data_IF_251693503194
#
_entry.id   IF_251693503194
#
_cell.length_a   1.000
_cell.length_b   1.000
_cell.length_c   1.000
_cell.angle_alpha   90.00
_cell.angle_beta   90.00
_cell.angle_gamma   90.00
#
_symmetry.space_group_name_H-M   'P 1'
#
loop_
_entity.id
_entity.type
_entity.pdbx_description
1 polymer ?
#
# COMPACT_ATOMS: atom_id res chain seq x y z
N UNK A 1 7.67 -11.71 12.72
CA UNK A 1 6.93 -10.83 11.67
C UNK A 1 6.98 -9.61 12.58
N UNK A 2 6.94 -8.39 11.99
CA UNK A 2 6.52 -6.96 12.82
C UNK A 2 5.45 -6.32 12.18
N UNK A 3 4.11 -6.60 12.89
CA UNK A 3 2.84 -6.26 12.12
C UNK A 3 2.40 -4.67 13.09
N UNK A 4 3.87 -3.89 13.86
CA UNK A 4 3.55 -2.86 13.79
C UNK A 4 3.37 -1.57 12.85
N UNK A 5 3.83 -2.57 11.74
CA UNK A 5 3.87 -0.95 10.43
C UNK A 5 2.31 -0.79 9.58
N UNK A 6 1.59 -1.82 10.35
CA UNK A 6 0.06 -1.58 10.04
C UNK A 6 -1.11 -0.73 10.76
N UNK A 7 -0.54 -0.80 12.23
CA UNK A 7 -0.96 0.25 13.18
C UNK A 7 -0.07 1.55 12.81
N UNK A 8 1.19 1.41 12.64
CA UNK A 8 1.85 2.94 11.78
C UNK A 8 1.34 3.60 10.68
N UNK A 9 0.70 2.72 10.13
CA UNK A 9 -0.09 3.34 8.37
C UNK A 9 -1.53 3.88 8.89
N UNK A 10 -2.05 2.63 10.02
CA UNK A 10 -3.48 3.73 10.08
C UNK A 10 -2.89 5.05 10.92
N UNK A 11 -2.19 4.65 11.82
CA UNK A 11 -1.92 6.09 12.41
C UNK A 11 -1.25 7.30 11.60
N UNK A 12 -1.05 7.02 10.31
CA UNK A 12 -0.58 8.45 9.38
C UNK A 12 -1.62 8.90 8.58
N UNK A 13 -2.66 7.86 8.66
CA UNK A 13 -4.05 8.12 7.64
C UNK A 13 -3.42 7.46 5.80
N UNK A 14 -2.17 6.17 6.46
CA UNK A 14 -2.25 5.35 4.71
C UNK A 14 -2.73 4.28 4.79
N UNK A 15 -3.70 3.54 5.98
CA UNK A 15 -4.54 2.63 5.65
C UNK A 15 -5.77 2.56 5.24
N UNK A 16 -6.56 2.44 4.83
CA UNK A 16 -8.06 2.30 4.76
C UNK A 16 -8.47 0.93 5.26
N UNK A 17 -9.35 0.78 5.62
CA UNK A 17 -10.28 -0.46 6.37
C UNK A 17 -11.19 -0.79 6.19
N UNK A 18 -11.90 -1.64 5.81
CA UNK A 18 -12.67 -2.05 5.21
C UNK A 18 -13.33 -1.77 3.70
N UNK A 19 -14.41 -2.44 3.29
CA UNK A 19 -14.39 -2.90 1.61
C UNK A 19 -14.94 -0.83 0.93
N UNK A 20 -16.00 -0.47 1.66
CA UNK A 20 -16.20 0.70 1.27
C UNK A 20 -15.05 1.47 1.13
N UNK A 21 -14.17 1.90 2.24
CA UNK A 21 -13.03 2.45 2.04
C UNK A 21 -11.66 2.53 1.13
N UNK A 22 -11.55 0.65 1.28
CA UNK A 22 -10.71 0.21 0.44
C UNK A 22 -11.32 0.94 -1.15
N UNK A 23 -12.84 0.25 -1.27
CA UNK A 23 -13.12 1.17 -2.91
C UNK A 23 -13.04 2.23 -3.42
N UNK A 24 -13.01 3.11 -1.78
CA UNK A 24 -13.09 4.96 -2.42
C UNK A 24 -11.79 5.01 -2.76
N UNK A 25 -10.70 3.92 -1.96
CA UNK A 25 -9.35 4.60 -2.28
C UNK A 25 -8.97 4.11 -4.15
N UNK A 26 -9.46 2.90 -4.18
CA UNK A 26 -9.09 1.97 -5.55
C UNK A 26 -9.41 3.08 -6.70
N UNK A 27 -10.92 3.43 -6.30
CA UNK A 27 -11.68 4.97 -7.28
C UNK A 27 -10.76 6.17 -7.59
N UNK A 28 -10.30 6.69 -6.38
CA UNK A 28 -9.59 7.26 -6.13
C UNK A 28 -7.88 7.63 -6.74
N UNK A 29 -7.42 6.31 -7.56
CA UNK A 29 -6.12 5.64 -7.75
C UNK A 29 -5.06 6.07 -6.63
N UNK A 30 -5.69 6.05 -5.30
CA UNK A 30 -4.36 6.03 -4.24
C UNK A 30 -3.89 4.64 -3.40
N UNK A 31 -4.82 3.50 -3.94
CA UNK A 31 -4.51 2.20 -3.64
C UNK A 31 -3.05 1.54 -3.78
N UNK A 32 -2.34 1.49 -3.31
CA UNK A 32 -0.79 0.93 -3.71
C UNK A 32 -1.22 -0.85 -3.37
N UNK A 33 -2.03 -1.49 -2.90
CA UNK A 33 -1.61 -2.34 -2.15
C UNK A 33 -2.95 -3.12 -2.02
N UNK A 34 -3.86 -3.80 -1.71
CA UNK A 34 -5.56 -4.67 -0.92
C UNK A 34 -4.60 -5.64 -0.35
N UNK A 35 -5.04 -5.72 0.45
CA UNK A 35 -4.62 -7.23 1.40
C UNK A 35 -6.13 -7.64 2.06
N UNK A 36 -5.84 -8.97 1.82
CA UNK A 36 -7.15 -9.27 2.69
C UNK A 36 -6.72 -11.06 4.03
N UNK A 37 -7.48 -10.66 4.96
CA UNK A 37 -7.29 -11.24 6.21
C UNK A 37 -6.76 -13.07 5.44
N UNK A 38 -6.54 -13.77 6.10
CA UNK A 38 -6.15 -15.53 6.44
C UNK A 38 -7.45 -16.11 6.02
N UNK A 39 -8.43 -15.81 7.10
CA UNK A 39 -9.07 -16.08 7.19
C UNK A 39 -11.02 -15.56 6.42
N UNK A 40 -10.36 -14.39 5.32
CA UNK A 40 -11.30 -13.70 4.52
C UNK A 40 -12.27 -14.91 3.99
N UNK A 41 -13.32 -14.76 3.80
CA UNK A 41 -14.66 -15.07 3.19
C UNK A 41 -14.20 -15.40 1.59
N UNK A 42 -14.34 -16.25 0.88
CA UNK A 42 -14.43 -16.12 -0.70
C UNK A 42 -15.09 -14.94 -1.07
N UNK A 43 -16.26 -14.90 -0.90
CA UNK A 43 -16.70 -13.44 -1.65
C UNK A 43 -15.69 -12.17 -1.10
N UNK A 44 -14.73 -11.60 0.55
CA UNK A 44 -13.97 -10.77 0.31
C UNK A 44 -12.73 -11.22 -0.77
N UNK A 45 -12.33 -12.28 -0.39
CA UNK A 45 -10.96 -12.69 -1.48
C UNK A 45 -11.49 -12.22 -3.07
N UNK A 46 -12.92 -12.48 -3.62
CA UNK A 46 -12.87 -12.52 -4.93
C UNK A 46 -13.16 -11.01 -5.17
N UNK A 47 -13.45 -9.95 -4.04
CA UNK A 47 -13.94 -8.49 -3.96
C UNK A 47 -12.73 -8.09 -4.12
N UNK A 48 -11.58 -7.97 -2.78
CA UNK A 48 -10.42 -7.60 -3.20
C UNK A 48 -9.60 -7.80 -4.56
N UNK A 49 -9.45 -9.27 -5.50
CA UNK A 49 -8.82 -9.39 -6.29
C UNK A 49 -9.78 -8.43 -7.40
N UNK A 50 -10.96 -8.39 -7.24
CA UNK A 50 -11.60 -7.10 -8.29
C UNK A 50 -11.23 -5.95 -8.29
N UNK A 51 -10.72 -5.34 -7.02
CA UNK A 51 -10.12 -4.19 -6.71
C UNK A 51 -9.07 -4.08 -6.99
N UNK A 52 -8.02 -5.32 -6.87
CA UNK A 52 -7.10 -4.90 -7.04
C UNK A 52 -7.00 -5.03 -8.77
N UNK A 53 -7.47 -5.78 -9.64
CA UNK A 53 -7.49 -5.77 -10.67
C UNK A 53 -8.01 -4.41 -11.69
N UNK A 54 -8.71 -3.59 -10.97
CA UNK A 54 -9.46 -2.17 -11.21
C UNK A 54 -8.46 -1.25 -11.27
N UNK A 55 -7.29 -1.39 -9.81
CA UNK A 55 -6.58 -0.19 -9.87
C UNK A 55 -4.99 -0.77 -10.40
N UNK A 56 -5.33 -2.49 -11.37
CA UNK A 56 -3.51 -2.50 -11.44
C UNK A 56 -2.49 -2.37 -10.30
N UNK A 57 -3.24 -3.44 -9.19
CA UNK A 57 -2.26 -3.48 -8.16
C UNK A 57 -2.46 -4.75 -7.24
N UNK A 58 -1.06 -4.70 -6.71
CA UNK A 58 -1.06 -6.36 -5.72
C UNK A 58 -2.31 -6.70 -5.31
N UNK A 59 -2.64 -8.31 -5.06
CA UNK A 59 -3.48 -8.29 -4.00
C UNK A 59 -2.98 -9.68 -3.02
N UNK A 60 -2.44 -8.84 -2.15
CA UNK A 60 -1.72 -10.08 -1.05
C UNK A 60 -2.62 -10.35 -0.20
N UNK A 61 -2.63 -11.87 0.41
CA UNK A 61 -3.28 -12.59 1.33
C UNK A 61 -2.22 -12.93 2.57
N UNK A 62 -2.59 -12.00 4.16
CA UNK A 62 -2.14 -12.09 5.06
C UNK A 62 -2.62 -13.12 6.11
N UNK A 63 -1.15 -13.78 6.30
CA UNK A 63 -0.86 -14.70 7.31
C UNK A 63 -1.98 -14.27 8.47
N UNK A 64 -2.68 -13.48 8.46
CA UNK A 64 -3.46 -12.89 10.00
C UNK A 64 -4.86 -12.82 9.74
N UNK A 65 -5.45 -13.31 11.24
CA UNK A 65 -7.02 -13.74 11.39
C UNK A 65 -7.90 -12.03 11.03
N UNK A 66 -8.87 -11.87 11.01
CA UNK A 66 -9.65 -10.70 10.75
C UNK A 66 -9.64 -10.58 12.14
N UNK A 67 -9.81 -11.38 13.62
CA UNK A 67 -9.52 -10.90 14.93
C UNK A 67 -8.34 -10.09 14.81
N UNK A 68 -7.17 -10.30 14.48
CA UNK A 68 -5.82 -10.28 14.78
C UNK A 68 -5.28 -8.77 14.01
N UNK A 69 -6.01 -8.50 13.14
CA UNK A 69 -5.97 -7.73 12.26
C UNK A 69 -7.24 -6.28 12.59
N UNK A 70 -8.07 -6.56 13.73
CA UNK A 70 -8.90 -5.94 14.10
C UNK A 70 -8.60 -5.50 15.62
N UNK A 71 -7.57 -6.32 16.52
CA UNK A 71 -7.03 -5.97 17.11
C UNK A 71 -5.72 -4.71 16.85
N UNK A 72 -4.93 -5.45 15.62
CA UNK A 72 -3.89 -4.26 15.60
C UNK A 72 -4.33 -2.51 14.82
N UNK A 73 -5.23 -3.07 13.99
CA UNK A 73 -6.05 -1.79 13.21
C UNK A 73 -7.04 -1.03 14.67
N UNK A 74 -7.31 -1.48 15.27
CA UNK A 74 -8.49 -1.09 16.26
C UNK A 74 -9.75 -0.76 15.86
N UNK A 75 -10.22 -1.85 15.08
CA UNK A 75 -11.65 -1.88 14.56
C UNK A 75 -12.11 -3.34 14.23
N UNK A 76 -13.42 -3.50 14.02
CA UNK A 76 -14.54 -4.73 14.23
C UNK A 76 -13.87 -5.50 12.94
N UNK A 77 -12.99 -6.76 13.03
CA UNK A 77 -13.06 -7.74 11.42
C UNK A 77 -12.79 -7.41 10.49
N UNK A 78 -11.82 -6.90 9.87
CA UNK A 78 -11.45 -5.93 8.33
C UNK A 78 -10.91 -7.19 7.69
N UNK A 79 -11.87 -7.92 6.78
CA UNK A 79 -12.14 -8.68 5.81
C UNK A 79 -10.86 -8.50 4.49
N UNK A 80 -10.70 -6.81 4.28
CA UNK A 80 -9.91 -6.20 3.11
C UNK A 80 -9.61 -4.99 3.71
N UNK A 81 -8.69 -4.70 3.43
CA UNK A 81 -7.88 -3.30 3.80
C UNK A 81 -6.75 -3.22 2.68
N UNK A 82 -6.71 -1.83 2.19
CA UNK A 82 -5.49 -1.44 1.50
C UNK A 82 -4.56 -0.44 1.79
N UNK A 83 -3.38 -0.11 1.65
CA UNK A 83 -2.49 0.74 1.70
C UNK A 83 -2.02 1.77 0.30
N UNK A 84 -2.25 3.01 1.05
CA UNK A 84 -2.08 3.95 -0.22
C UNK A 84 -0.88 4.62 -0.26
N UNK A 85 0.49 4.05 0.21
CA UNK A 85 1.85 4.42 0.24
C UNK A 85 2.37 3.25 -0.36
N UNK A 86 2.88 3.52 -1.18
CA UNK A 86 3.53 2.29 -2.17
C UNK A 86 5.41 1.77 -1.28
N UNK A 87 5.80 2.61 0.18
CA UNK A 87 7.12 2.54 0.62
C UNK A 87 6.65 1.62 1.65
N UNK A 88 5.70 2.21 2.39
CA UNK A 88 5.52 1.55 3.50
C UNK A 88 4.64 -0.24 3.40
N UNK A 89 3.96 0.02 1.76
CA UNK A 89 3.18 -1.00 1.07
C UNK A 89 4.57 -2.31 1.05
N UNK A 90 5.56 -1.60 0.16
CA UNK A 90 6.72 -2.58 -0.02
C UNK A 90 7.49 -3.08 0.99
N UNK A 91 7.46 -2.24 2.23
CA UNK A 91 8.40 -2.43 3.43
C UNK A 91 7.71 -3.97 3.92
N UNK A 92 6.06 -3.60 4.09
CA UNK A 92 5.70 -4.59 4.67
C UNK A 92 5.55 -6.03 4.19
N UNK A 93 5.26 -5.76 2.36
CA UNK A 93 5.21 -7.04 1.83
C UNK A 93 6.78 -7.61 1.66
N UNK A 94 7.33 -6.69 2.07
CA UNK A 94 9.08 -7.50 1.84
C UNK A 94 9.28 -8.31 3.17
N UNK A 95 8.37 -7.79 4.32
CA UNK A 95 8.71 -8.07 5.90
C UNK A 95 8.48 -9.98 5.35
N UNK A 96 6.97 -9.78 5.03
CA UNK A 96 6.44 -11.27 4.70
C UNK A 96 7.20 -12.10 3.68
N UNK A 97 7.62 -11.42 2.61
CA UNK A 97 8.57 -12.42 1.59
C UNK A 97 9.77 -12.86 2.40
N UNK A 98 10.16 -12.01 3.68
CA UNK A 98 11.71 -13.07 4.61
C UNK A 98 10.82 -14.19 4.85
N UNK A 99 9.84 -14.43 5.51
CA UNK A 99 8.91 -15.69 6.68
C UNK A 99 8.42 -16.33 5.14
N UNK A 100 8.18 -16.24 3.94
CA UNK A 100 7.67 -16.71 3.15
C UNK A 100 7.87 -16.26 1.27
N UNK A 101 9.04 -16.83 1.15
CA UNK A 101 9.80 -15.88 -0.47
C UNK A 101 8.70 -16.42 -1.34
N UNK A 102 8.26 -17.78 -1.21
CA UNK A 102 7.74 -18.26 -2.88
C UNK A 102 6.13 -17.91 -2.90
N UNK A 103 5.88 -16.95 -1.80
CA UNK A 103 4.43 -16.41 -2.18
C UNK A 103 4.13 -14.97 -2.21
N UNK A 104 5.26 -14.30 -1.67
CA UNK A 104 5.17 -12.91 -1.51
C UNK A 104 6.10 -12.17 -2.56
N UNK A 105 7.42 -12.95 -3.15
CA UNK A 105 8.44 -12.43 -3.60
C UNK A 105 7.92 -11.48 -4.19
N UNK A 106 7.04 -11.93 -5.59
CA UNK A 106 6.49 -11.36 -6.62
C UNK A 106 6.32 -10.13 -6.68
N UNK A 107 5.08 -10.05 -4.94
CA UNK A 107 4.50 -8.94 -5.07
C UNK A 107 5.21 -7.68 -4.55
N UNK A 108 5.96 -8.19 -3.42
CA UNK A 108 7.16 -7.36 -3.16
C UNK A 108 8.29 -7.03 -4.03
N UNK A 109 8.55 -7.28 -5.03
CA UNK A 109 8.71 -6.48 -6.41
C UNK A 109 8.17 -6.13 -7.28
N UNK A 110 6.76 -5.96 -7.77
CA UNK A 110 5.73 -5.20 -7.62
C UNK A 110 5.66 -3.77 -7.33
N UNK A 111 5.57 -3.87 -5.95
CA UNK A 111 5.53 -2.87 -5.17
C UNK A 111 6.65 -1.97 -5.08
N UNK A 112 8.04 -2.73 -4.83
CA UNK A 112 9.49 -1.67 -5.18
C UNK A 112 9.66 -0.93 -6.24
N UNK A 113 9.08 -1.48 -7.52
CA UNK A 113 9.15 -0.76 -8.71
C UNK A 113 8.06 0.34 -8.65
N UNK A 114 7.38 0.29 -7.90
CA UNK A 114 6.49 1.38 -7.79
C UNK A 114 6.84 2.20 -6.90
N UNK A 115 7.19 2.09 -5.68
CA UNK A 115 7.57 2.45 -4.82
C UNK A 115 8.82 3.36 -5.03
N UNK A 116 9.25 3.06 -6.40
CA UNK A 116 10.60 3.74 -6.95
C UNK A 116 10.41 4.65 -8.03
N UNK A 117 9.33 4.26 -8.36
CA UNK A 117 8.72 5.29 -9.61
C UNK A 117 8.18 6.68 -8.77
N UNK A 118 7.37 6.18 -7.59
CA UNK A 118 6.73 7.63 -7.02
C UNK A 118 7.50 8.51 -6.62
N UNK A 119 8.98 7.61 -5.80
CA UNK A 119 9.86 8.23 -5.54
C UNK A 119 10.19 9.05 -6.14
N UNK A 120 10.89 8.73 -7.21
CA UNK A 120 11.94 10.08 -8.52
C UNK A 120 10.72 10.78 -8.56
N UNK A 121 9.12 10.77 -9.16
CA UNK A 121 8.28 11.50 -9.49
C UNK A 121 8.43 12.85 -8.26
N UNK A 122 8.18 12.42 -6.92
CA UNK A 122 8.20 13.31 -6.05
C UNK A 122 9.84 14.00 -5.74
N UNK A 123 10.69 13.42 -5.93
CA UNK A 123 12.10 14.23 -5.97
C UNK A 123 11.83 15.21 -7.40
N UNK A 124 11.77 14.38 -8.25
CA UNK A 124 11.36 15.68 -9.56
C UNK A 124 10.73 16.63 -9.44
N UNK A 125 9.21 16.24 -8.89
CA UNK A 125 8.40 17.56 -8.50
C UNK A 125 9.31 18.96 -7.22
N UNK A 126 9.65 17.89 -6.61
CA UNK A 126 10.37 18.82 -5.48
C UNK A 126 11.71 19.72 -5.88
N UNK A 127 12.23 19.01 -6.68
CA UNK A 127 13.72 19.83 -7.64
C UNK A 127 12.74 20.86 -8.52
N UNK A 128 11.95 20.58 -8.87
CA UNK A 128 11.21 21.58 -9.96
C UNK A 128 10.49 22.97 -8.87
N UNK A 129 9.64 22.35 -8.03
CA UNK A 129 9.13 23.65 -7.01
C UNK A 129 10.39 24.38 -7.06
N UNK A 130 11.58 23.76 -6.55
CA UNK A 130 12.85 24.43 -5.69
C UNK A 130 13.67 25.38 -6.17
N UNK A 131 13.90 24.76 -8.07
CA UNK A 131 14.20 25.56 -9.15
C UNK A 131 13.59 26.87 -9.50
N UNK A 132 12.27 26.62 -9.17
CA UNK A 132 11.48 27.80 -9.32
C UNK A 132 11.62 28.73 -8.09
N UNK A 133 11.36 28.46 -7.01
CA UNK A 133 11.94 29.52 -5.84
C UNK A 133 12.90 30.05 -5.66
N UNK A 134 13.82 29.47 -5.98
CA UNK A 134 15.24 30.09 -5.81
C UNK A 134 15.84 30.82 -7.02
N UNK A 135 14.73 31.01 -7.86
CA UNK A 135 14.71 32.31 -9.45
C UNK A 135 16.24 32.24 -9.56
N UNK A 136 16.89 31.06 -10.03
CA UNK A 136 18.17 30.71 -11.10
C UNK A 136 18.27 31.88 -12.03
N UNK A 137 18.46 33.11 -11.92
CA UNK A 137 18.48 33.62 -13.14
C UNK A 137 19.63 33.32 -14.05
N UNK A 138 18.92 32.99 -15.32
CA UNK A 138 20.00 32.60 -15.91
C UNK A 138 21.28 33.85 -16.31
N UNK A 139 22.29 33.68 -15.89
CA UNK A 139 23.54 34.43 -16.49
C UNK A 139 23.37 34.13 -18.12
N UNK A 140 22.96 34.86 -18.89
CA UNK A 140 23.63 34.94 -20.00
C UNK A 140 25.04 35.01 -19.99
N UNK A 141 25.77 34.38 -20.27
CA UNK A 141 26.88 34.74 -21.46
C UNK A 141 26.76 35.22 -23.09
#
# INVERSE_FOLDING_TARGET
MNNALLGLAKKAGLLEIGEDSVTRAVRAHKACVIFTASDASPNAQRRAGQLAAQRRCPHVSLPLTKEELGALVGRRTPGILAMTDAGLAHRYVSQLAQVDPEKYASDAEALRQRAERIAQRRKEMAAHLRNKRTGKRRTKQ
#
